data_IF_296546086416
#
_entry.id   IF_296546086416
#
_cell.length_a   1.000
_cell.length_b   1.000
_cell.length_c   1.000
_cell.angle_alpha   90.00
_cell.angle_beta   90.00
_cell.angle_gamma   90.00
#
_symmetry.space_group_name_H-M   'P 1'
#
loop_
_entity.id
_entity.type
_entity.pdbx_description
1 polymer ?
#
# COMPACT_ATOMS: atom_id res chain seq x y z
N UNK A 1 4.61 23.82 -16.67
CA UNK A 1 3.77 23.44 -15.17
C UNK A 1 3.67 22.02 -14.88
N UNK A 2 4.22 21.48 -13.60
CA UNK A 2 4.56 20.20 -13.18
C UNK A 2 3.52 19.95 -12.92
N UNK A 3 2.73 18.71 -12.96
CA UNK A 3 1.59 18.32 -12.51
C UNK A 3 2.03 17.42 -11.36
N UNK A 4 1.58 17.17 -10.19
CA UNK A 4 1.36 16.71 -8.92
C UNK A 4 0.51 15.47 -8.89
N UNK A 5 0.90 14.54 -9.37
CA UNK A 5 0.24 13.22 -9.48
C UNK A 5 -0.11 12.85 -7.88
N UNK A 6 -1.17 12.81 -7.35
CA UNK A 6 -1.67 11.79 -5.92
C UNK A 6 -1.16 10.74 -6.24
N UNK A 7 -0.88 9.79 -5.22
CA UNK A 7 -0.43 8.33 -5.30
C UNK A 7 -2.13 7.74 -5.70
N UNK A 8 -1.95 6.91 -6.67
CA UNK A 8 -3.26 5.91 -7.22
C UNK A 8 -2.97 5.05 -6.49
N UNK A 9 -4.04 4.93 -5.17
CA UNK A 9 -4.09 3.65 -4.43
C UNK A 9 -5.57 2.85 -5.04
N UNK A 10 -5.03 1.65 -5.40
CA UNK A 10 -6.58 0.20 -5.95
C UNK A 10 -6.80 0.19 -4.54
N UNK A 11 -8.83 0.05 -4.01
CA UNK A 11 -9.06 -0.36 -3.48
C UNK A 11 -9.57 -1.52 -3.16
N UNK A 12 -9.12 -2.37 -4.42
CA UNK A 12 -9.60 -4.07 -4.58
C UNK A 12 -8.09 -4.25 -4.99
N UNK A 13 -7.96 -5.84 -4.35
CA UNK A 13 -6.83 -6.86 -4.47
C UNK A 13 -6.85 -7.17 -6.04
N UNK A 14 -8.59 -7.69 -6.49
CA UNK A 14 -8.71 -8.49 -7.71
C UNK A 14 -8.62 -7.33 -8.92
N UNK A 15 -8.92 -6.14 -8.36
CA UNK A 15 -8.81 -4.95 -9.72
C UNK A 15 -7.11 -4.79 -9.56
N UNK A 16 -6.64 -4.66 -8.35
CA UNK A 16 -4.82 -4.50 -8.53
C UNK A 16 -4.15 -5.74 -9.36
N UNK A 17 -4.82 -6.85 -8.83
CA UNK A 17 -4.07 -8.16 -9.87
C UNK A 17 -4.11 -8.09 -11.10
N UNK A 18 -5.85 -7.63 -11.44
CA UNK A 18 -5.73 -7.52 -13.03
C UNK A 18 -4.61 -6.80 -13.71
N UNK A 19 -4.52 -5.21 -13.31
CA UNK A 19 -4.08 -4.01 -13.57
C UNK A 19 -2.62 -4.61 -13.24
N UNK A 20 -1.69 -5.68 -12.59
CA UNK A 20 -0.31 -5.94 -12.72
C UNK A 20 -0.46 -6.63 -13.71
N UNK A 21 -1.24 -7.63 -13.97
CA UNK A 21 -1.03 -8.79 -14.92
C UNK A 21 -0.43 -8.17 -16.22
N UNK A 22 -2.22 -6.98 -16.47
CA UNK A 22 -1.72 -6.72 -17.89
C UNK A 22 -0.69 -5.45 -17.81
N UNK A 23 0.26 -4.85 -17.25
CA UNK A 23 1.26 -3.93 -16.80
C UNK A 23 2.51 -4.63 -16.37
N UNK A 24 2.90 -5.31 -16.44
CA UNK A 24 3.74 -6.43 -15.38
C UNK A 24 4.08 -5.71 -14.63
N UNK A 25 3.58 -5.71 -13.59
CA UNK A 25 3.85 -4.78 -12.16
C UNK A 25 4.00 -5.69 -10.74
N UNK A 26 4.27 -4.90 -10.25
CA UNK A 26 4.45 -5.94 -8.83
C UNK A 26 3.29 -5.10 -7.92
N UNK A 27 2.94 -5.87 -7.24
CA UNK A 27 1.72 -5.13 -5.72
C UNK A 27 2.16 -4.95 -4.38
N UNK A 28 2.17 -3.84 -4.30
CA UNK A 28 2.54 -3.36 -3.00
C UNK A 28 1.37 -2.97 -2.09
N UNK A 29 0.53 -4.08 -1.05
CA UNK A 29 -0.41 -4.39 -0.50
C UNK A 29 -0.35 -3.74 1.10
N UNK A 30 -1.34 -2.20 1.39
CA UNK A 30 -0.39 -1.62 2.96
C UNK A 30 -1.56 -1.40 3.45
N UNK A 31 -1.71 -1.71 4.76
CA UNK A 31 -3.07 -1.91 5.61
C UNK A 31 -2.59 -0.87 7.04
N UNK A 32 -3.32 -0.13 6.73
CA UNK A 32 -3.29 1.31 7.54
C UNK A 32 -4.60 1.83 8.42
N UNK A 33 -3.92 2.42 9.41
CA UNK A 33 -4.51 3.09 10.26
C UNK A 33 -4.47 4.41 10.08
N UNK A 34 -5.10 5.09 8.99
CA UNK A 34 -5.05 6.19 8.38
C UNK A 34 -5.35 7.37 9.82
N UNK A 35 -5.86 7.50 10.49
CA UNK A 35 -6.20 8.64 11.63
C UNK A 35 -5.95 8.13 12.88
N UNK A 36 -5.71 6.78 12.97
CA UNK A 36 -4.90 6.84 14.85
C UNK A 36 -3.40 6.04 14.51
N UNK A 37 -3.03 5.61 13.48
CA UNK A 37 -2.08 4.90 13.51
C UNK A 37 -0.72 5.89 13.29
N UNK A 38 0.41 6.33 13.97
CA UNK A 38 1.17 7.29 14.12
C UNK A 38 2.30 6.85 13.02
N UNK A 39 2.70 5.69 12.71
CA UNK A 39 3.86 4.61 12.15
C UNK A 39 2.69 5.14 10.51
N UNK A 40 1.63 4.98 10.09
CA UNK A 40 1.10 4.99 9.36
C UNK A 40 0.94 6.25 8.79
N UNK A 41 0.66 6.77 9.24
CA UNK A 41 0.46 8.95 8.93
C UNK A 41 2.40 8.78 8.49
N UNK A 42 3.00 8.63 9.17
CA UNK A 42 4.33 8.76 9.41
C UNK A 42 5.01 8.45 7.96
N UNK A 43 4.29 6.94 7.40
CA UNK A 43 4.41 6.20 6.25
C UNK A 43 4.26 7.35 5.12
N UNK A 44 2.94 7.28 5.22
CA UNK A 44 2.05 7.96 4.32
C UNK A 44 2.83 9.48 3.78
N UNK A 45 2.95 10.03 4.72
CA UNK A 45 3.57 11.69 4.85
C UNK A 45 4.94 11.48 4.22
N UNK A 46 6.08 10.75 4.77
CA UNK A 46 7.55 10.52 4.55
C UNK A 46 7.79 9.78 3.54
N UNK A 47 6.82 8.72 2.75
CA UNK A 47 7.03 8.22 1.91
C UNK A 47 6.03 7.52 0.18
N UNK A 48 4.56 7.57 0.67
CA UNK A 48 3.75 7.38 0.13
C UNK A 48 3.13 8.89 -0.89
N UNK A 49 3.26 10.09 -0.04
CA UNK A 49 2.86 11.00 -0.67
C UNK A 49 4.31 11.92 -1.63
N UNK A 50 5.25 11.20 -0.91
CA UNK A 50 7.02 11.94 -1.66
C UNK A 50 6.47 11.81 -3.40
N UNK A 51 7.08 12.92 -3.68
CA UNK A 51 7.40 13.14 -5.21
C UNK A 51 7.88 11.99 -6.14
N UNK A 52 9.31 11.34 -5.24
CA UNK A 52 9.92 10.53 -5.58
C UNK A 52 9.27 9.04 -5.81
N UNK A 53 8.74 8.70 -4.25
CA UNK A 53 7.83 7.45 -4.57
C UNK A 53 6.80 7.44 -5.24
N UNK A 54 6.09 8.50 -5.73
CA UNK A 54 4.81 8.53 -6.89
C UNK A 54 5.50 8.27 -7.84
N UNK A 55 6.71 9.00 -8.55
CA UNK A 55 6.96 8.82 -9.81
C UNK A 55 7.57 7.57 -10.08
N UNK A 56 7.97 6.84 -9.18
CA UNK A 56 8.34 5.40 -9.34
C UNK A 56 7.66 4.32 -9.17
N UNK A 57 6.49 4.14 -8.44
CA UNK A 57 5.60 3.55 -8.17
C UNK A 57 4.25 3.85 -9.18
N UNK A 58 4.55 5.13 -9.90
CA UNK A 58 3.45 4.75 -11.46
C UNK A 58 4.01 3.97 -11.84
N UNK A 59 5.24 3.77 -12.33
CA UNK A 59 5.38 2.85 -13.52
C UNK A 59 6.07 1.37 -13.16
N UNK A 60 6.33 1.32 -11.72
CA UNK A 60 6.78 0.12 -11.17
C UNK A 60 5.95 -0.84 -10.55
N UNK A 61 5.03 -0.11 -9.66
CA UNK A 61 4.00 -0.56 -8.38
C UNK A 61 2.52 -0.39 -8.92
N UNK A 62 1.64 -1.01 -8.40
CA UNK A 62 0.20 -0.83 -7.92
C UNK A 62 -0.02 -1.07 -6.84
N UNK A 63 -0.35 -0.34 -6.31
CA UNK A 63 -0.30 0.18 -4.69
C UNK A 63 -1.66 0.24 -4.29
N UNK A 64 -2.19 -1.03 -3.40
CA UNK A 64 -3.34 -0.98 -2.56
C UNK A 64 -3.06 -0.97 -1.30
N UNK A 65 -4.35 -0.19 -1.06
CA UNK A 65 -4.65 0.43 0.43
C UNK A 65 -5.53 -0.55 1.13
N UNK A 66 -5.46 -0.92 2.28
CA UNK A 66 -6.81 -1.90 3.35
C UNK A 66 -6.56 -0.90 4.11
N UNK A 67 -7.22 0.61 4.02
CA UNK A 67 -7.56 1.28 5.65
C UNK A 67 -8.53 0.94 6.43
N UNK A 68 -8.19 1.33 7.84
CA UNK A 68 -8.87 1.09 8.93
C UNK A 68 -9.37 2.12 9.99
N UNK A 69 -10.16 2.96 9.44
CA UNK A 69 -10.13 4.05 9.94
C UNK A 69 -10.91 4.32 11.03
N UNK A 70 -10.62 5.10 12.29
CA UNK A 70 -11.55 4.93 13.48
C UNK A 70 -12.37 6.37 13.83
N UNK A 71 -12.52 7.13 13.14
CA UNK A 71 -12.95 8.64 13.31
C UNK A 71 -14.34 8.68 12.62
N UNK A 72 -15.10 8.66 12.82
CA UNK A 72 -16.89 8.66 12.11
C UNK A 72 -16.79 9.28 10.83
N UNK A 73 -16.46 10.85 10.81
CA UNK A 73 -16.23 11.09 9.23
C UNK A 73 -15.08 10.68 8.43
N UNK A 74 -14.49 9.68 8.75
CA UNK A 74 -13.57 8.94 7.72
C UNK A 74 -14.13 7.43 7.61
N UNK A 75 -15.28 6.90 7.60
CA UNK A 75 -16.13 5.86 8.19
C UNK A 75 -16.31 5.30 6.42
N UNK A 76 -15.76 3.90 6.30
CA UNK A 76 -15.71 3.76 5.01
C UNK A 76 -16.74 3.06 4.61
N UNK A 77 -17.33 2.71 3.08
CA UNK A 77 -19.07 2.27 2.84
C UNK A 77 -18.94 0.52 3.57
N UNK A 78 -20.03 0.16 3.90
CA UNK A 78 -20.10 -1.15 4.51
C UNK A 78 -19.27 -2.35 3.08
N UNK A 79 -19.22 -1.77 1.71
CA UNK A 79 -18.97 -2.99 1.24
C UNK A 79 -17.21 -2.67 0.85
N UNK A 80 -16.82 -1.61 1.33
CA UNK A 80 -15.05 -1.18 1.33
C UNK A 80 -15.07 -1.88 2.76
N UNK A 81 -15.43 -1.40 4.04
CA UNK A 81 -14.91 -1.70 5.13
C UNK A 81 -15.29 -3.67 4.80
N UNK A 82 -15.92 -4.73 4.19
CA UNK A 82 -16.32 -5.75 4.27
C UNK A 82 -15.03 -6.44 3.25
N UNK A 83 -13.96 -5.53 1.99
CA UNK A 83 -13.44 -5.97 1.55
C UNK A 83 -12.31 -5.53 2.58
N UNK A 84 -12.01 -4.77 3.23
CA UNK A 84 -10.27 -4.63 4.15
C UNK A 84 -10.47 -5.88 4.97
N UNK A 85 -11.61 -6.06 6.05
CA UNK A 85 -11.61 -7.03 6.79
C UNK A 85 -11.67 -8.58 5.85
N UNK A 86 -12.12 -8.16 5.29
CA UNK A 86 -11.36 -9.97 4.04
C UNK A 86 -9.80 -10.10 3.65
N UNK A 87 -9.25 -8.95 3.85
CA UNK A 87 -7.78 -8.40 3.26
C UNK A 87 -7.10 -8.83 4.48
N UNK A 88 -7.73 -8.44 5.89
CA UNK A 88 -6.48 -8.52 7.09
C UNK A 88 -7.31 -9.81 7.54
N UNK A 89 -8.10 -10.92 7.18
CA UNK A 89 -8.24 -11.79 7.82
C UNK A 89 -7.48 -13.09 6.89
N UNK A 90 -6.86 -12.81 5.48
CA UNK A 90 -6.26 -13.22 4.77
C UNK A 90 -4.52 -13.27 5.30
N UNK A 91 -4.58 -11.61 5.21
CA UNK A 91 -2.87 -11.33 5.12
C UNK A 91 -2.37 -10.46 6.27
N UNK A 92 -3.60 -10.63 7.25
CA UNK A 92 -3.03 -9.89 8.25
C UNK A 92 -3.87 -9.80 9.59
N UNK A 93 -3.54 -11.24 9.88
CA UNK A 93 -4.68 -11.96 10.92
C UNK A 93 -4.24 -11.26 12.13
N UNK A 94 -2.63 -11.37 12.36
CA UNK A 94 -1.97 -10.74 13.94
C UNK A 94 -2.81 -8.80 13.92
N UNK A 95 -2.98 -8.69 12.74
CA UNK A 95 -2.67 -7.26 12.93
C UNK A 95 -2.49 -6.11 13.69
N UNK A 96 -1.21 -5.92 12.40
CA UNK A 96 -0.10 -5.16 12.70
C UNK A 96 -0.75 -4.17 11.41
N UNK A 97 -0.10 -2.80 12.21
CA UNK A 97 -0.12 -1.33 11.69
C UNK A 97 0.95 -0.87 11.46
N UNK A 98 1.28 -0.15 10.64
CA UNK A 98 1.26 -0.24 9.29
C UNK A 98 1.72 -1.48 8.92
N UNK A 99 1.30 -2.76 7.90
CA UNK A 99 2.35 -3.72 7.35
C UNK A 99 1.89 -3.92 6.06
N UNK A 100 3.42 -3.77 5.36
CA UNK A 100 3.56 -3.28 3.61
C UNK A 100 3.90 -5.26 3.25
N UNK A 101 2.85 -5.52 1.93
CA UNK A 101 3.11 -6.67 1.80
C UNK A 101 3.88 -6.44 -0.01
N UNK A 102 4.63 -6.98 -0.14
CA UNK A 102 5.11 -6.78 -1.71
C UNK A 102 4.92 -7.98 -2.08
N UNK A 103 4.09 -8.13 -3.53
CA UNK A 103 3.61 -9.62 -4.00
C UNK A 103 4.22 -9.32 -5.47
N UNK A 104 3.96 -10.27 -6.08
CA UNK A 104 3.87 -10.40 -7.90
C UNK A 104 2.47 -10.67 -7.97
N UNK A 105 2.34 -10.40 -9.48
CA UNK A 105 1.36 -10.00 -10.33
C UNK A 105 0.51 -11.48 -10.38
N UNK A 106 0.54 -12.91 -9.54
CA UNK A 106 0.20 -13.53 -9.06
C UNK A 106 -0.31 -13.94 -7.58
N UNK A 107 0.01 -12.70 -6.95
CA UNK A 107 -0.46 -12.40 -5.48
C UNK A 107 0.45 -13.50 -4.51
N UNK A 108 2.09 -13.98 -4.80
CA UNK A 108 2.90 -14.53 -4.44
C UNK A 108 3.18 -13.74 -3.73
N UNK A 109 3.13 -13.69 -1.98
CA UNK A 109 4.41 -13.01 -1.27
C UNK A 109 5.83 -12.73 -1.21
N UNK A 110 6.27 -11.98 -1.83
CA UNK A 110 7.60 -11.93 -2.12
C UNK A 110 8.24 -11.35 -0.57
N UNK A 111 7.67 -10.58 0.38
CA UNK A 111 8.03 -10.01 1.45
C UNK A 111 6.92 -8.88 2.26
N UNK A 112 7.54 -8.78 3.88
CA UNK A 112 6.68 -8.26 4.00
C UNK A 112 7.88 -6.88 4.97
N UNK A 113 7.33 -5.84 5.27
CA UNK A 113 8.11 -4.48 6.01
C UNK A 113 6.80 -3.67 6.33
N UNK A 114 7.15 -2.55 7.43
CA UNK A 114 6.61 -1.88 8.32
C UNK A 114 6.89 -0.48 7.92
N UNK A 115 6.82 0.35 8.71
CA UNK A 115 7.52 1.44 8.83
C UNK A 115 8.85 1.67 9.03
N UNK A 116 9.86 1.98 8.12
CA UNK A 116 11.11 2.54 8.49
C UNK A 116 12.01 3.91 8.34
N UNK A 117 12.37 4.53 9.04
CA UNK A 117 12.54 5.53 8.77
C UNK A 117 14.46 5.87 7.94
N UNK A 118 13.57 5.88 6.50
CA UNK A 118 14.16 6.33 5.42
C UNK A 118 13.80 6.82 4.23
N UNK A 119 14.49 7.46 3.32
CA UNK A 119 14.20 8.00 2.53
C UNK A 119 13.31 7.88 1.40
N UNK A 120 12.76 8.68 0.82
CA UNK A 120 11.90 7.78 -0.62
C UNK A 120 12.74 6.79 -1.49
N UNK A 121 13.92 7.44 -1.86
CA UNK A 121 14.44 6.63 -2.46
C UNK A 121 15.06 5.12 -1.77
N UNK A 122 15.39 5.39 -0.18
CA UNK A 122 16.14 4.43 0.56
C UNK A 122 14.58 3.09 1.23
N UNK A 123 13.47 3.23 0.92
CA UNK A 123 12.43 2.73 0.89
C UNK A 123 11.97 1.98 -0.47
N UNK A 124 11.82 2.34 -1.87
CA UNK A 124 12.07 1.46 -2.79
C UNK A 124 13.33 1.21 -2.91
N UNK A 125 14.22 0.81 -2.80
CA UNK A 125 15.46 0.12 -2.32
C UNK A 125 14.45 -1.28 -1.38
N UNK A 126 14.54 -0.78 -0.49
CA UNK A 126 14.11 -1.90 0.82
C UNK A 126 12.72 -2.66 -0.23
N UNK A 127 12.12 -1.98 -0.68
CA UNK A 127 10.53 -2.87 -1.19
C UNK A 127 11.56 -3.68 -2.39
N UNK A 128 12.22 -3.64 -3.48
CA UNK A 128 12.77 -3.79 -4.24
C UNK A 128 13.80 -5.00 -3.47
N UNK A 129 14.42 -4.84 -2.67
CA UNK A 129 14.81 -6.09 -1.73
C UNK A 129 14.63 -7.44 -1.52
N UNK A 130 12.91 -7.31 -1.67
CA UNK A 130 12.16 -8.55 -1.54
C UNK A 130 12.07 -8.88 -3.18
N UNK A 131 12.31 -8.47 -4.53
CA UNK A 131 11.62 -8.79 -5.62
C UNK A 131 12.80 -9.87 -6.03
N UNK A 132 13.82 -9.70 -6.23
CA UNK A 132 15.20 -10.89 -6.38
C UNK A 132 15.10 -12.07 -5.44
#
# INVERSE_FOLDING_TARGET
MSAIFAQEWQLDLNEAQEKAQNENKIIVLVFSGSDWCAPCIKLEKEIWNSEEFRAYAKNNFVMVRADFPRKKEHKLTPEQQQKNNQLAEKYNLQGYFPLVIVMDKNLTILGKTGYKKLTPTGYIEHLNSFIN
#
